data_IF_595541850476
#
_entry.id   IF_595541850476
#
_cell.length_a   1.000
_cell.length_b   1.000
_cell.length_c   1.000
_cell.angle_alpha   90.00
_cell.angle_beta   90.00
_cell.angle_gamma   90.00
#
_symmetry.space_group_name_H-M   'P 1'
#
loop_
_entity.id
_entity.type
_entity.pdbx_description
1 polymer ?
#
# COMPACT_ATOMS: atom_id res chain seq x y z
N UNK A 1 20.29 -9.10 -3.48
CA UNK A 1 21.07 -9.70 -2.75
C UNK A 1 20.37 -10.23 -0.92
N UNK A 2 20.44 -8.69 -0.33
CA UNK A 2 20.02 -9.44 1.04
C UNK A 2 18.92 -9.61 0.99
N UNK A 3 18.23 -9.53 0.90
CA UNK A 3 16.60 -10.79 0.77
C UNK A 3 16.74 -11.93 0.59
N UNK A 4 17.62 -12.61 -0.58
CA UNK A 4 18.00 -13.67 -1.09
C UNK A 4 19.33 -14.30 0.38
N UNK A 5 19.61 -13.63 0.97
CA UNK A 5 20.58 -14.25 2.11
C UNK A 5 19.54 -14.24 3.11
N UNK A 6 18.90 -13.88 3.74
CA UNK A 6 17.68 -13.68 4.89
C UNK A 6 16.97 -14.93 4.74
N UNK A 7 16.73 -14.88 2.97
CA UNK A 7 15.93 -16.34 2.88
C UNK A 7 16.50 -17.51 3.21
N UNK A 8 17.85 -17.75 2.42
CA UNK A 8 18.56 -18.83 2.76
C UNK A 8 19.33 -19.26 4.08
N UNK A 9 19.12 -17.98 5.02
CA UNK A 9 19.81 -18.03 6.37
C UNK A 9 18.45 -19.14 7.37
N UNK A 10 17.24 -18.31 7.13
CA UNK A 10 16.47 -18.62 7.70
C UNK A 10 16.01 -19.90 6.89
N UNK A 11 15.55 -20.61 6.11
CA UNK A 11 15.62 -22.15 5.77
C UNK A 11 16.57 -22.56 6.07
N UNK A 12 17.96 -22.23 6.44
CA UNK A 12 19.02 -22.94 7.01
C UNK A 12 18.76 -23.47 8.70
N UNK A 13 18.20 -22.64 9.31
CA UNK A 13 18.03 -22.42 10.68
C UNK A 13 16.47 -23.60 10.87
N UNK A 14 15.81 -23.40 10.15
CA UNK A 14 14.62 -24.39 9.81
C UNK A 14 15.06 -25.68 9.71
N UNK A 15 15.82 -25.98 8.91
CA UNK A 15 16.55 -27.39 8.60
C UNK A 15 17.44 -27.78 10.14
N UNK A 16 18.17 -27.03 10.20
CA UNK A 16 18.79 -26.93 11.52
C UNK A 16 18.27 -27.52 12.66
N UNK A 17 17.19 -27.08 12.88
CA UNK A 17 16.01 -27.73 14.10
C UNK A 17 15.35 -28.58 13.86
N UNK A 18 15.07 -28.16 12.55
CA UNK A 18 14.08 -29.83 12.37
C UNK A 18 15.14 -30.94 12.56
N UNK A 19 16.52 -31.19 12.40
CA UNK A 19 17.34 -32.16 12.94
C UNK A 19 17.26 -32.05 14.17
N UNK A 20 17.05 -31.07 14.97
CA UNK A 20 17.59 -31.36 16.39
C UNK A 20 16.62 -31.71 17.55
N UNK A 21 15.32 -31.76 16.35
CA UNK A 21 14.00 -32.86 16.51
C UNK A 21 14.11 -33.98 17.43
N UNK A 22 14.72 -34.80 17.17
CA UNK A 22 14.82 -36.13 17.52
C UNK A 22 15.18 -36.57 18.26
N UNK A 23 16.42 -35.14 18.94
CA UNK A 23 17.49 -35.15 19.58
C UNK A 23 16.04 -34.53 21.30
N UNK A 24 15.63 -33.63 20.83
CA UNK A 24 14.77 -33.15 21.61
C UNK A 24 13.53 -33.80 22.31
N UNK A 25 13.16 -34.93 21.54
CA UNK A 25 11.88 -36.05 21.64
C UNK A 25 12.54 -37.15 22.46
N UNK A 26 13.82 -37.66 22.28
CA UNK A 26 14.38 -37.96 22.73
C UNK A 26 15.44 -37.79 24.29
N UNK A 27 15.35 -36.43 24.53
CA UNK A 27 15.31 -36.05 25.85
C UNK A 27 14.11 -35.00 26.33
N UNK A 28 12.98 -35.87 26.22
CA UNK A 28 11.76 -35.56 26.69
C UNK A 28 11.75 -36.29 27.89
N UNK A 29 12.56 -37.10 28.21
CA UNK A 29 13.06 -37.91 29.66
C UNK A 29 11.40 -38.24 30.48
N UNK A 30 10.78 -37.39 31.54
CA UNK A 30 9.99 -37.93 32.63
C UNK A 30 8.55 -38.01 31.87
N UNK A 31 8.35 -36.87 31.20
CA UNK A 31 7.09 -36.49 29.86
C UNK A 31 7.09 -37.49 29.03
N UNK A 32 5.35 -38.14 29.20
CA UNK A 32 5.14 -38.89 27.96
C UNK A 32 5.01 -37.73 26.96
N UNK A 33 5.37 -38.66 25.75
CA UNK A 33 4.61 -38.23 24.00
C UNK A 33 3.60 -37.21 24.26
N UNK A 34 2.37 -38.09 25.03
CA UNK A 34 0.74 -37.32 24.86
C UNK A 34 1.11 -36.04 25.87
N UNK A 35 1.85 -36.06 26.73
CA UNK A 35 1.85 -34.55 27.79
C UNK A 35 2.27 -33.80 26.34
N UNK A 36 3.31 -34.16 26.24
CA UNK A 36 4.52 -32.71 25.48
C UNK A 36 3.21 -32.33 24.50
N UNK A 37 2.56 -33.15 23.91
CA UNK A 37 1.58 -32.32 22.87
C UNK A 37 0.66 -31.79 23.44
N UNK A 38 0.35 -32.27 24.31
CA UNK A 38 -0.89 -31.24 25.12
C UNK A 38 -0.33 -30.11 25.29
N UNK A 39 0.57 -30.14 26.35
CA UNK A 39 1.28 -28.85 26.54
C UNK A 39 1.44 -27.75 25.37
N UNK A 40 1.91 -28.45 24.41
CA UNK A 40 2.16 -28.02 23.47
C UNK A 40 1.02 -26.71 22.56
N UNK A 41 -0.03 -27.82 22.41
CA UNK A 41 -0.91 -27.59 21.42
C UNK A 41 -1.70 -26.39 22.51
N UNK A 42 -1.81 -26.78 23.80
CA UNK A 42 -2.46 -25.68 24.38
C UNK A 42 -1.66 -24.26 24.81
N UNK A 43 -0.05 -24.02 25.02
CA UNK A 43 0.61 -23.34 24.29
C UNK A 43 0.57 -22.51 23.35
N UNK A 44 0.04 -23.90 22.24
CA UNK A 44 -0.09 -22.55 20.50
C UNK A 44 -1.36 -22.11 20.54
N UNK A 45 -2.36 -22.41 21.33
CA UNK A 45 -3.73 -21.53 21.74
C UNK A 45 -3.61 -20.15 22.31
N UNK A 46 -2.72 -20.51 23.37
CA UNK A 46 -2.80 -19.47 24.31
C UNK A 46 -2.09 -18.13 23.20
N UNK A 47 -0.89 -18.55 23.05
CA UNK A 47 0.05 -17.88 22.12
C UNK A 47 -0.76 -17.03 20.89
N UNK A 48 -1.44 -18.02 19.72
CA UNK A 48 -2.44 -17.23 19.29
C UNK A 48 -3.27 -15.93 19.82
N UNK A 49 -4.12 -16.79 20.86
CA UNK A 49 -4.71 -15.76 21.18
C UNK A 49 -4.38 -14.34 22.15
N UNK A 50 -3.20 -14.41 22.48
CA UNK A 50 -2.52 -13.20 23.10
C UNK A 50 -1.95 -12.48 21.73
N UNK A 51 -1.26 -13.01 20.71
CA UNK A 51 -1.23 -12.37 19.35
C UNK A 51 -2.39 -11.39 18.91
N UNK A 52 -3.54 -12.30 18.81
CA UNK A 52 -4.71 -12.04 18.10
C UNK A 52 -5.19 -10.49 19.51
N UNK A 53 -5.09 -10.61 20.88
CA UNK A 53 -5.86 -9.90 21.84
C UNK A 53 -4.62 -8.17 21.15
N UNK A 54 -2.61 -8.76 21.53
CA UNK A 54 -2.34 -7.49 21.29
C UNK A 54 -2.38 -6.85 19.54
N UNK A 55 -2.82 -7.55 18.60
CA UNK A 55 -2.92 -6.90 17.48
C UNK A 55 -4.19 -5.86 17.51
N UNK A 56 -5.32 -6.39 17.96
CA UNK A 56 -6.65 -5.49 18.66
C UNK A 56 -6.26 -4.21 19.41
N UNK A 57 -5.40 -4.88 20.50
CA UNK A 57 -5.33 -4.11 21.11
C UNK A 57 -3.67 -2.89 20.48
N UNK A 58 -3.31 -2.92 20.10
CA UNK A 58 -2.05 -2.28 19.01
C UNK A 58 -3.39 -0.95 18.17
N UNK A 59 -3.79 -1.68 17.39
CA UNK A 59 -5.43 -1.21 16.68
C UNK A 59 -6.12 0.02 17.18
N UNK A 60 -6.50 -0.25 18.54
CA UNK A 60 -7.66 0.11 18.57
C UNK A 60 -7.18 0.91 19.92
N UNK A 61 -6.36 0.49 20.34
CA UNK A 61 -5.82 1.47 21.62
C UNK A 61 -5.20 3.12 21.95
N UNK A 62 -4.27 3.07 20.15
CA UNK A 62 -3.72 4.74 20.13
C UNK A 62 -5.32 5.79 19.49
N UNK A 63 -6.09 4.73 18.99
CA UNK A 63 -7.50 5.39 18.35
C UNK A 63 -7.85 6.19 19.60
N UNK A 64 -8.03 5.11 20.92
CA UNK A 64 -8.79 5.96 22.16
C UNK A 64 -8.09 6.56 22.73
N UNK A 65 -6.88 6.41 23.09
CA UNK A 65 -6.11 7.49 23.42
C UNK A 65 -6.03 8.97 22.79
N UNK A 66 -5.48 8.48 21.65
CA UNK A 66 -4.86 10.01 20.61
C UNK A 66 -6.18 10.28 19.76
N UNK A 67 -6.78 11.42 19.61
CA UNK A 67 -7.70 12.10 18.78
C UNK A 67 -6.84 12.19 17.49
N UNK A 68 -5.81 12.86 17.53
CA UNK A 68 -5.05 12.85 16.06
C UNK A 68 -5.30 12.03 15.72
N UNK A 69 -4.79 10.47 15.83
CA UNK A 69 -4.80 9.32 15.43
C UNK A 69 -6.21 8.85 14.59
N UNK A 70 -7.21 9.17 15.74
CA UNK A 70 -8.39 8.74 15.37
C UNK A 70 -9.18 9.80 13.91
N UNK A 71 -8.70 11.23 14.02
CA UNK A 71 -8.73 11.74 13.10
C UNK A 71 -8.25 11.69 11.29
N UNK A 72 -7.27 11.47 11.48
CA UNK A 72 -6.10 11.44 10.77
C UNK A 72 -6.58 9.50 9.77
N UNK A 73 -6.40 8.92 10.65
CA UNK A 73 -6.55 7.57 10.70
C UNK A 73 -8.47 6.84 9.94
N UNK A 74 -8.37 6.59 8.92
CA UNK A 74 -9.81 6.01 9.16
C UNK A 74 -9.56 4.61 9.95
N UNK A 75 -10.96 4.12 10.50
CA UNK A 75 -11.11 2.75 11.38
C UNK A 75 -10.44 1.30 10.20
N UNK A 76 -9.73 0.61 11.09
CA UNK A 76 -8.86 -0.82 10.35
C UNK A 76 -10.25 -1.60 10.30
N UNK A 77 -11.28 -1.41 11.26
CA UNK A 77 -12.05 -2.16 10.87
C UNK A 77 -12.14 -3.41 11.96
N UNK A 78 -13.13 -4.34 11.71
CA UNK A 78 -12.89 -5.24 12.96
C UNK A 78 -11.91 -6.57 12.00
N UNK A 79 -12.37 -6.30 10.92
CA UNK A 79 -11.42 -7.54 9.85
C UNK A 79 -9.92 -7.11 9.86
N UNK A 80 -9.32 -6.52 9.17
CA UNK A 80 -8.24 -6.05 8.82
C UNK A 80 -7.38 -6.49 10.42
N UNK A 81 -7.16 -6.42 11.27
CA UNK A 81 -6.71 -6.40 12.44
C UNK A 81 -6.86 -8.08 12.69
N UNK A 82 -7.99 -8.40 12.32
CA UNK A 82 -7.81 -10.11 11.82
C UNK A 82 -7.06 -10.58 11.34
N UNK A 83 -7.08 -10.32 9.91
CA UNK A 83 -6.11 -11.08 8.87
C UNK A 83 -4.92 -10.82 9.17
N UNK A 84 -4.50 -9.56 10.30
CA UNK A 84 -3.48 -9.09 10.46
C UNK A 84 -2.51 -10.27 11.41
N UNK A 85 -3.36 -9.95 12.84
CA UNK A 85 -2.85 -11.38 13.75
C UNK A 85 -2.75 -12.59 13.08
N UNK A 86 -3.40 -12.86 12.16
CA UNK A 86 -2.96 -14.02 11.80
C UNK A 86 -2.22 -14.18 10.31
N UNK A 87 -2.19 -13.54 10.02
CA UNK A 87 -1.03 -13.50 8.81
C UNK A 87 0.43 -13.40 9.45
N UNK A 88 0.85 -13.25 11.18
CA UNK A 88 1.79 -13.09 11.41
C UNK A 88 2.48 -14.33 11.37
N UNK A 89 3.89 -14.44 10.18
CA UNK A 89 4.76 -15.39 10.54
C UNK A 89 5.89 -15.39 11.65
N UNK A 90 5.74 -16.73 11.99
CA UNK A 90 6.92 -16.66 12.94
C UNK A 90 8.19 -16.40 12.74
N UNK A 91 8.68 -15.52 13.14
CA UNK A 91 10.42 -15.36 12.40
C UNK A 91 11.30 -16.08 13.16
N UNK A 92 12.27 -16.11 13.14
CA UNK A 92 13.71 -16.64 13.16
C UNK A 92 14.22 -16.07 14.58
N UNK A 93 13.81 -14.91 14.71
CA UNK A 93 13.86 -14.68 16.17
C UNK A 93 13.63 -15.49 17.41
N UNK A 94 12.18 -15.51 17.39
CA UNK A 94 11.72 -16.53 18.41
C UNK A 94 12.29 -17.68 18.77
N UNK A 95 13.38 -18.30 17.56
CA UNK A 95 13.45 -19.81 17.47
C UNK A 95 14.92 -19.78 17.89
N UNK A 96 15.79 -18.47 17.94
CA UNK A 96 17.04 -18.02 17.95
C UNK A 96 16.87 -18.22 19.81
N UNK A 97 15.60 -17.55 20.54
CA UNK A 97 15.80 -17.38 21.59
C UNK A 97 15.57 -18.46 22.40
N UNK A 98 14.90 -19.28 21.87
CA UNK A 98 15.01 -20.61 22.09
C UNK A 98 16.23 -21.68 22.66
N UNK A 99 16.80 -21.25 21.37
CA UNK A 99 17.99 -21.96 21.37
C UNK A 99 18.92 -21.40 22.47
N UNK A 100 18.58 -19.78 22.79
CA UNK A 100 19.45 -19.18 23.61
C UNK A 100 19.68 -19.74 24.62
N UNK A 101 18.84 -20.60 25.07
CA UNK A 101 18.41 -21.33 26.54
C UNK A 101 19.69 -21.91 26.74
N UNK A 102 20.48 -21.43 27.67
CA UNK A 102 21.79 -22.49 28.45
C UNK A 102 21.39 -23.96 28.29
N UNK A 103 22.56 -24.63 28.26
CA UNK A 103 22.70 -25.96 28.64
C UNK A 103 22.50 -26.13 30.02
N UNK A 104 23.12 -25.35 30.93
CA UNK A 104 23.43 -25.48 32.28
C UNK A 104 23.45 -24.48 32.98
N UNK A 105 22.70 -24.48 34.33
CA UNK A 105 22.48 -23.25 35.71
C UNK A 105 24.44 -22.62 35.53
N UNK A 106 23.97 -21.52 35.83
CA UNK A 106 25.43 -21.29 36.83
C UNK A 106 26.11 -21.82 37.93
N UNK A 107 25.36 -22.84 38.25
CA UNK A 107 26.15 -24.26 39.09
C UNK A 107 26.54 -25.28 38.51
N UNK A 108 25.95 -25.74 37.59
CA UNK A 108 26.30 -26.61 36.73
C UNK A 108 25.49 -27.64 36.42
N UNK A 109 24.42 -27.61 36.81
CA UNK A 109 23.58 -28.24 36.76
C UNK A 109 22.27 -28.07 35.15
N UNK A 110 21.97 -29.18 35.04
CA UNK A 110 21.12 -29.51 33.69
C UNK A 110 19.96 -28.10 34.05
N UNK A 111 20.13 -27.31 32.68
CA UNK A 111 19.12 -26.79 32.27
C UNK A 111 17.60 -27.49 32.93
N UNK A 112 16.73 -27.16 33.96
CA UNK A 112 15.36 -27.88 33.93
C UNK A 112 14.06 -27.40 32.87
N UNK A 113 13.59 -28.88 32.22
CA UNK A 113 12.70 -28.75 31.29
C UNK A 113 13.14 -28.17 29.98
N UNK A 114 14.30 -27.92 29.54
CA UNK A 114 14.86 -27.45 28.73
C UNK A 114 14.36 -28.05 26.95
N UNK A 115 14.54 -29.31 27.46
CA UNK A 115 14.11 -29.97 26.08
C UNK A 115 12.70 -29.77 26.03
N UNK A 116 11.72 -29.74 26.56
CA UNK A 116 9.99 -29.49 26.46
C UNK A 116 9.93 -28.25 26.19
N UNK A 117 10.68 -27.41 26.70
CA UNK A 117 10.27 -25.82 26.11
C UNK A 117 11.05 -25.64 24.73
N UNK A 118 11.99 -26.25 23.99
CA UNK A 118 12.49 -26.16 22.82
C UNK A 118 11.28 -27.43 22.12
N UNK A 119 10.88 -28.18 22.43
CA UNK A 119 9.61 -29.07 21.59
C UNK A 119 8.64 -28.06 21.52
N UNK A 120 7.95 -27.78 22.71
CA UNK A 120 6.35 -26.50 22.52
C UNK A 120 7.07 -26.11 21.72
N UNK A 121 7.89 -24.90 21.91
CA UNK A 121 8.65 -23.82 20.52
C UNK A 121 8.47 -24.22 19.18
N UNK A 122 9.40 -25.85 19.10
CA UNK A 122 8.65 -26.26 18.05
C UNK A 122 7.69 -26.71 16.93
N UNK A 123 6.57 -27.14 18.27
CA UNK A 123 5.25 -27.54 17.83
C UNK A 123 4.70 -26.10 17.76
N UNK A 124 4.53 -24.87 18.06
CA UNK A 124 4.25 -23.70 18.06
C UNK A 124 4.63 -23.14 16.87
N UNK A 125 5.83 -23.26 16.44
CA UNK A 125 6.43 -22.74 15.16
C UNK A 125 5.56 -23.74 14.06
N UNK A 126 6.03 -25.06 14.04
CA UNK A 126 5.22 -25.90 13.03
C UNK A 126 3.30 -25.54 13.16
N UNK A 127 3.22 -25.28 13.85
CA UNK A 127 1.43 -25.56 13.57
C UNK A 127 1.14 -23.60 12.94
N UNK A 128 2.06 -23.32 13.45
CA UNK A 128 1.59 -21.57 12.86
C UNK A 128 1.86 -21.90 11.34
N UNK A 129 3.59 -21.86 11.07
CA UNK A 129 4.16 -21.90 10.07
C UNK A 129 2.82 -22.38 8.59
N UNK A 130 2.47 -24.00 9.01
CA UNK A 130 1.74 -24.50 8.44
C UNK A 130 0.03 -24.43 8.38
N UNK A 131 -0.55 -24.78 9.93
CA UNK A 131 -1.42 -24.10 9.79
C UNK A 131 -2.18 -22.87 9.65
N UNK A 132 -1.45 -21.92 10.20
CA UNK A 132 -2.14 -20.23 9.76
C UNK A 132 -1.30 -20.28 8.55
N UNK A 133 -0.57 -20.75 7.84
CA UNK A 133 0.18 -20.09 6.31
C UNK A 133 -0.92 -20.93 5.66
N UNK A 134 -1.35 -22.28 5.33
CA UNK A 134 -2.77 -22.76 4.72
C UNK A 134 -3.90 -22.07 5.11
N UNK A 135 -4.15 -21.76 6.33
CA UNK A 135 -5.78 -21.37 6.36
C UNK A 135 -6.02 -19.96 6.03
N UNK A 136 -4.66 -18.93 5.82
CA UNK A 136 -4.51 -17.81 5.69
C UNK A 136 -5.03 -17.22 4.38
N UNK A 137 -5.11 -18.37 3.10
CA UNK A 137 -5.54 -17.68 1.95
C UNK A 137 -6.96 -18.20 2.09
N UNK A 138 -7.39 -19.35 2.80
CA UNK A 138 -9.07 -19.27 2.96
C UNK A 138 -9.71 -18.39 3.31
N UNK A 139 -9.00 -18.17 4.78
CA UNK A 139 -9.51 -16.96 5.69
C UNK A 139 -9.74 -15.76 4.90
N UNK A 140 -8.73 -15.14 4.32
CA UNK A 140 -8.90 -14.14 3.43
C UNK A 140 -10.21 -14.10 2.74
N UNK A 141 -10.53 -15.30 1.96
CA UNK A 141 -11.24 -15.70 0.88
C UNK A 141 -12.65 -15.57 1.34
N UNK A 142 -12.34 -15.85 2.70
CA UNK A 142 -13.90 -15.70 3.57
C UNK A 142 -14.69 -14.64 4.15
N UNK A 143 -13.66 -13.79 4.38
CA UNK A 143 -14.01 -12.58 4.93
C UNK A 143 -14.12 -11.57 4.10
N UNK A 144 -14.03 -12.01 2.85
CA UNK A 144 -14.30 -10.67 1.89
C UNK A 144 -14.04 -9.58 2.14
N UNK A 145 -12.25 -9.31 2.42
CA UNK A 145 -12.05 -8.15 1.97
C UNK A 145 -12.26 -7.78 1.32
N UNK A 146 -13.36 -6.66 0.88
CA UNK A 146 -13.73 -5.62 0.19
C UNK A 146 -12.54 -5.00 -0.11
N UNK A 147 -10.98 -4.96 -0.69
CA UNK A 147 -10.17 -4.15 -0.99
C UNK A 147 -10.35 -2.94 -0.24
N UNK A 148 -9.58 -2.72 1.26
CA UNK A 148 -9.76 -1.40 1.71
C UNK A 148 -9.14 -0.52 0.73
N UNK A 149 -10.36 0.21 -0.12
CA UNK A 149 -9.82 0.76 -1.17
C UNK A 149 -8.43 1.30 -0.90
N UNK A 150 -7.74 1.09 -1.49
CA UNK A 150 -6.42 1.76 -1.31
C UNK A 150 -6.94 3.28 -1.99
N UNK A 151 -6.89 4.14 -1.00
CA UNK A 151 -7.58 5.28 -0.76
C UNK A 151 -7.24 5.67 -2.31
N UNK A 152 -8.15 5.30 -3.42
CA UNK A 152 -8.06 5.61 -4.44
C UNK A 152 -6.95 7.23 -4.59
N UNK A 153 -6.12 6.79 -4.98
CA UNK A 153 -4.44 8.06 -5.28
C UNK A 153 -4.81 9.38 -5.31
N UNK A 154 -4.29 9.81 -4.97
CA UNK A 154 -4.41 11.12 -4.55
C UNK A 154 -4.96 11.72 -6.24
N UNK A 155 -4.44 11.44 -7.40
CA UNK A 155 -4.81 11.33 -8.42
C UNK A 155 -6.28 11.03 -8.91
N UNK A 156 -6.59 9.76 -8.56
CA UNK A 156 -7.78 9.31 -8.94
C UNK A 156 -8.99 10.26 -8.05
N UNK A 157 -8.54 10.77 -6.55
CA UNK A 157 -9.70 11.35 -5.70
C UNK A 157 -9.57 12.56 -6.79
N UNK A 158 -8.41 13.47 -7.25
CA UNK A 158 -8.45 14.37 -8.21
C UNK A 158 -9.43 14.51 -9.22
N UNK A 159 -9.05 13.05 -9.67
CA UNK A 159 -10.11 13.01 -11.12
C UNK A 159 -11.19 12.43 -11.25
N UNK A 160 -11.84 12.08 -10.15
CA UNK A 160 -13.00 11.93 -9.62
C UNK A 160 -13.83 13.14 -9.51
N UNK A 161 -13.36 14.17 -8.94
CA UNK A 161 -13.92 15.36 -7.94
C UNK A 161 -14.07 16.13 -9.92
N UNK A 162 -12.84 16.25 -10.02
CA UNK A 162 -12.87 16.56 -12.21
C UNK A 162 -13.90 16.34 -12.72
N UNK A 163 -14.50 15.16 -12.68
CA UNK A 163 -15.42 14.55 -13.64
C UNK A 163 -16.51 14.89 -13.11
N UNK A 164 -16.74 15.27 -11.30
CA UNK A 164 -17.70 15.01 -11.09
C UNK A 164 -18.40 16.91 -11.40
N UNK A 165 -17.85 18.05 -11.19
CA UNK A 165 -17.45 19.25 -11.21
C UNK A 165 -17.79 19.58 -13.03
N UNK A 166 -17.05 18.54 -13.85
CA UNK A 166 -17.36 19.02 -15.17
C UNK A 166 -18.60 18.68 -15.36
N UNK A 167 -19.56 17.44 -15.04
CA UNK A 167 -21.26 17.20 -15.24
C UNK A 167 -21.79 18.09 -14.70
N UNK A 168 -21.58 18.70 -13.41
CA UNK A 168 -22.34 19.45 -12.97
C UNK A 168 -22.57 21.31 -13.84
N UNK A 169 -20.81 21.52 -14.64
CA UNK A 169 -20.66 22.49 -15.25
C UNK A 169 -21.65 22.16 -16.61
N UNK A 170 -21.46 20.90 -17.03
CA UNK A 170 -22.23 20.36 -18.34
C UNK A 170 -23.82 20.78 -18.47
N UNK A 171 -24.48 20.34 -16.88
CA UNK A 171 -25.67 20.72 -16.59
C UNK A 171 -25.97 21.90 -16.43
N UNK A 172 -25.24 22.75 -15.65
CA UNK A 172 -25.47 23.82 -15.98
C UNK A 172 -25.48 24.75 -17.05
N UNK A 173 -24.65 24.68 -18.49
CA UNK A 173 -24.32 25.11 -19.55
C UNK A 173 -25.90 24.52 -20.17
N UNK A 174 -26.26 23.32 -19.93
CA UNK A 174 -27.65 22.90 -20.79
C UNK A 174 -28.98 23.62 -20.26
N UNK A 175 -28.78 24.33 -18.92
CA UNK A 175 -30.21 24.90 -17.98
C UNK A 175 -30.33 26.16 -18.56
N UNK A 176 -28.90 27.27 -18.56
CA UNK A 176 -28.85 28.38 -18.69
C UNK A 176 -28.62 28.48 -20.01
N UNK A 177 -27.88 28.25 -20.56
CA UNK A 177 -26.90 28.50 -22.11
C UNK A 177 -27.62 28.04 -23.08
N UNK A 178 -28.49 26.99 -23.19
CA UNK A 178 -29.18 25.81 -24.04
C UNK A 178 -29.35 26.77 -25.47
N UNK A 179 -29.77 28.02 -25.38
CA UNK A 179 -29.77 28.99 -26.60
C UNK A 179 -28.97 29.78 -27.13
N UNK A 180 -28.13 30.39 -26.87
CA UNK A 180 -26.57 30.85 -26.83
C UNK A 180 -25.95 29.54 -27.20
N UNK A 181 -26.18 28.82 -26.90
CA UNK A 181 -24.67 27.39 -27.62
C UNK A 181 -25.97 27.39 -29.01
N UNK A 182 -26.70 27.46 -29.27
CA UNK A 182 -27.67 27.15 -30.51
C UNK A 182 -26.94 28.35 -31.90
N UNK A 183 -26.75 29.67 -31.28
CA UNK A 183 -26.29 30.44 -31.97
C UNK A 183 -24.70 31.28 -31.99
N UNK A 184 -24.36 30.39 -30.99
CA UNK A 184 -22.59 30.76 -30.99
C UNK A 184 -22.00 29.42 -30.73
N UNK A 185 -21.53 29.33 -31.86
CA UNK A 185 -20.60 28.01 -31.93
C UNK A 185 -19.43 28.31 -30.59
N UNK A 186 -18.49 29.09 -30.72
CA UNK A 186 -17.51 29.23 -29.51
C UNK A 186 -17.82 28.70 -28.52
N UNK A 187 -19.77 28.93 -28.01
CA UNK A 187 -19.88 29.08 -26.62
C UNK A 187 -20.59 27.58 -26.45
N UNK A 188 -20.95 26.69 -27.89
CA UNK A 188 -21.14 25.34 -27.71
C UNK A 188 -19.63 24.76 -27.42
N UNK A 189 -18.40 25.16 -28.30
CA UNK A 189 -17.33 24.31 -28.02
C UNK A 189 -16.69 24.28 -26.57
N UNK A 190 -17.14 25.09 -25.72
CA UNK A 190 -17.05 25.17 -24.11
C UNK A 190 -17.23 24.15 -23.84
N UNK A 191 -18.57 23.92 -24.02
CA UNK A 191 -19.82 22.42 -23.06
C UNK A 191 -18.50 21.02 -23.92
N UNK A 192 -18.36 20.84 -25.56
CA UNK A 192 -17.63 20.12 -26.30
C UNK A 192 -16.32 19.72 -25.21
N UNK A 193 -15.84 20.60 -24.84
CA UNK A 193 -14.14 20.22 -24.26
C UNK A 193 -14.33 19.85 -22.88
N UNK A 194 -15.42 20.09 -21.98
CA UNK A 194 -15.66 19.76 -21.06
C UNK A 194 -16.23 18.17 -21.24
N UNK A 195 -17.04 17.88 -21.73
CA UNK A 195 -17.35 16.62 -22.13
C UNK A 195 -16.28 15.53 -23.12
N UNK A 196 -15.48 16.21 -23.66
CA UNK A 196 -14.51 15.27 -23.99
C UNK A 196 -13.15 15.42 -23.07
N UNK A 197 -13.04 16.25 -21.88
CA UNK A 197 -12.70 16.02 -20.18
C UNK A 197 -12.80 14.60 -19.98
N UNK A 198 -14.31 15.08 -19.50
CA UNK A 198 -15.12 13.98 -18.15
C UNK A 198 -14.82 12.80 -18.78
N UNK A 199 -15.36 12.54 -20.80
CA UNK A 199 -15.13 11.04 -21.23
C UNK A 199 -13.84 10.54 -20.86
N UNK A 200 -12.96 11.31 -21.38
CA UNK A 200 -11.10 10.90 -20.87
C UNK A 200 -11.14 10.66 -19.91
N UNK A 201 -11.23 11.24 -18.62
CA UNK A 201 -11.14 10.45 -17.17
C UNK A 201 -11.92 9.56 -17.12
N UNK A 202 -13.35 9.15 -17.37
CA UNK A 202 -13.70 8.20 -17.19
C UNK A 202 -13.27 6.77 -17.94
N UNK A 203 -12.87 6.63 -19.53
CA UNK A 203 -12.32 5.98 -19.95
C UNK A 203 -10.99 5.47 -19.41
N UNK A 204 -10.16 6.39 -18.71
CA UNK A 204 -8.99 6.36 -18.03
C UNK A 204 -9.40 5.36 -16.54
N UNK A 205 -10.37 4.75 -16.06
CA UNK A 205 -10.56 3.80 -14.66
C UNK A 205 -10.37 2.03 -15.31
N UNK A 206 -10.76 1.80 -16.47
CA UNK A 206 -10.42 1.01 -17.68
C UNK A 206 -9.07 0.44 -17.52
N UNK A 207 -8.20 -0.49 -17.34
CA UNK A 207 -6.97 -0.88 -16.69
C UNK A 207 -6.38 -0.99 -18.22
N UNK A 208 -6.87 -1.29 -19.22
CA UNK A 208 -6.12 -1.52 -20.70
C UNK A 208 -5.60 0.14 -20.88
N UNK A 209 -6.77 0.94 -21.01
CA UNK A 209 -7.05 2.11 -21.27
C UNK A 209 -6.54 3.20 -20.27
N UNK A 210 -6.24 3.39 -19.10
CA UNK A 210 -5.07 3.70 -18.06
C UNK A 210 -3.48 3.61 -19.08
N UNK A 211 -3.19 2.52 -19.29
CA UNK A 211 -1.56 2.76 -19.64
C UNK A 211 -1.56 3.51 -21.33
N UNK A 212 -2.53 3.64 -22.01
CA UNK A 212 -2.70 4.58 -23.20
C UNK A 212 -2.59 5.60 -23.34
N UNK A 213 -3.57 5.72 -22.48
CA UNK A 213 -4.02 7.57 -21.99
C UNK A 213 -2.76 8.22 -20.67
N UNK A 214 -1.63 7.74 -20.43
CA UNK A 214 -0.51 7.83 -20.03
C UNK A 214 0.33 8.22 -21.05
N UNK A 215 0.63 7.13 -22.02
CA UNK A 215 1.60 7.10 -23.21
C UNK A 215 1.32 8.93 -24.14
N UNK A 216 -0.21 8.86 -24.23
CA UNK A 216 -0.61 9.79 -24.80
C UNK A 216 -0.27 11.60 -24.48
N UNK A 217 -0.60 11.74 -22.83
CA UNK A 217 -0.74 12.12 -21.90
C UNK A 217 0.93 12.81 -22.15
N UNK A 218 1.48 11.97 -22.13
CA UNK A 218 3.38 12.22 -21.81
C UNK A 218 3.75 12.97 -23.40
N UNK A 219 3.14 12.08 -24.46
CA UNK A 219 3.24 12.57 -25.78
C UNK A 219 3.12 13.94 -26.25
N UNK A 220 1.83 14.37 -25.74
CA UNK A 220 1.26 16.01 -25.68
C UNK A 220 1.82 16.88 -25.12
N UNK A 221 2.39 16.61 -23.53
CA UNK A 221 3.11 17.75 -22.80
C UNK A 221 4.55 17.50 -23.45
N UNK A 222 4.93 16.55 -24.08
CA UNK A 222 6.47 16.65 -24.90
C UNK A 222 6.18 17.58 -25.83
N UNK A 223 5.33 17.13 -26.83
CA UNK A 223 5.17 18.14 -27.99
C UNK A 223 4.55 19.63 -27.80
N UNK A 224 3.87 19.74 -26.89
CA UNK A 224 3.72 21.42 -26.31
C UNK A 224 4.73 21.48 -25.65
N UNK A 225 5.70 21.34 -24.63
CA UNK A 225 6.76 21.72 -24.26
C UNK A 225 8.19 22.29 -25.49
N UNK A 226 7.74 21.41 -26.77
CA UNK A 226 8.26 21.93 -27.60
C UNK A 226 7.95 22.71 -28.59
N UNK A 227 6.67 23.38 -28.57
CA UNK A 227 5.83 24.45 -28.96
C UNK A 227 6.14 25.44 -28.56
N UNK A 228 6.18 25.50 -27.18
CA UNK A 228 6.62 26.53 -26.64
C UNK A 228 7.66 27.33 -26.15
N UNK A 229 9.20 26.20 -26.32
CA UNK A 229 10.43 26.63 -26.78
C UNK A 229 10.62 27.47 -28.29
N UNK A 230 9.82 27.20 -28.80
CA UNK A 230 9.98 27.18 -30.19
C UNK A 230 8.99 29.12 -30.31
N UNK A 231 7.98 28.99 -29.47
CA UNK A 231 7.54 30.17 -29.23
C UNK A 231 8.46 31.44 -28.61
N UNK A 232 9.16 30.81 -27.74
CA UNK A 232 9.88 31.61 -26.69
C UNK A 232 11.35 32.20 -28.03
N UNK A 233 11.53 31.21 -28.68
CA UNK A 233 12.34 31.66 -29.57
C UNK A 233 12.64 32.99 -30.69
N UNK A 234 10.74 32.70 -31.00
CA UNK A 234 10.04 33.35 -32.09
C UNK A 234 10.46 34.98 -31.16
N UNK A 235 9.70 35.25 -30.05
CA UNK A 235 9.53 35.89 -29.00
C UNK A 235 11.22 36.72 -28.40
N UNK A 236 12.31 36.12 -28.72
CA UNK A 236 13.25 37.02 -28.85
C UNK A 236 14.01 37.59 -30.00
N UNK A 237 13.75 36.87 -31.07
CA UNK A 237 13.63 37.56 -32.56
C UNK A 237 12.83 38.33 -32.44
N UNK A 238 11.72 38.81 -31.91
CA UNK A 238 11.12 39.91 -31.84
C UNK A 238 11.46 41.23 -30.99
N UNK A 239 12.33 40.86 -29.61
CA UNK A 239 12.54 41.54 -28.71
C UNK A 239 13.76 42.46 -29.59
N UNK A 240 14.81 41.51 -30.51
CA UNK A 240 15.98 42.05 -31.01
C UNK A 240 15.21 42.92 -31.87
N UNK A 241 14.39 43.10 -33.06
CA UNK A 241 13.81 44.02 -33.66
C UNK A 241 13.11 45.08 -33.36
N UNK A 242 13.11 45.09 -31.71
CA UNK A 242 12.38 46.56 -30.98
C UNK A 242 11.11 47.04 -32.00
N UNK A 243 10.75 46.08 -32.77
CA UNK A 243 9.27 46.65 -33.11
C UNK A 243 8.09 47.05 -32.26
N UNK A 244 7.89 46.02 -31.17
CA UNK A 244 7.43 46.09 -29.79
C UNK A 244 7.77 47.00 -28.88
N UNK A 245 6.74 47.32 -28.39
CA UNK A 245 6.90 48.36 -26.81
C UNK A 245 7.20 46.83 -25.18
N UNK A 246 8.37 47.24 -24.91
CA UNK A 246 9.00 46.30 -24.17
C UNK A 246 8.33 45.67 -23.14
N UNK A 247 7.18 46.68 -22.37
CA UNK A 247 6.79 45.85 -21.69
C UNK A 247 5.16 45.26 -22.03
N UNK A 248 5.01 45.10 -22.78
CA UNK A 248 3.78 44.30 -24.17
C UNK A 248 4.89 42.86 -24.32
N UNK A 249 5.61 42.78 -24.74
CA UNK A 249 6.86 41.61 -24.47
C UNK A 249 6.83 41.30 -23.32
N UNK A 250 7.14 41.69 -22.29
CA UNK A 250 7.22 41.04 -20.61
C UNK A 250 5.47 40.11 -20.34
N UNK A 251 4.93 41.19 -21.15
CA UNK A 251 3.66 40.28 -20.82
C UNK A 251 3.18 39.37 -21.66
N UNK A 252 3.60 39.38 -22.63
CA UNK A 252 3.93 37.84 -23.64
C UNK A 252 4.69 36.59 -23.20
N UNK A 253 6.05 37.14 -22.23
CA UNK A 253 6.99 36.56 -22.18
C UNK A 253 6.30 36.12 -20.50
N UNK A 254 5.50 36.48 -19.55
CA UNK A 254 4.77 36.42 -18.40
C UNK A 254 3.72 35.33 -18.60
N UNK A 255 3.30 35.01 -19.96
CA UNK A 255 1.73 34.31 -20.22
C UNK A 255 2.19 32.88 -20.55
N UNK A 256 3.66 32.87 -21.75
CA UNK A 256 4.28 31.60 -21.98
C UNK A 256 4.94 30.97 -20.48
N UNK A 257 5.52 31.70 -19.74
CA UNK A 257 5.93 31.13 -18.26
C UNK A 257 4.65 30.47 -17.38
N UNK A 258 3.64 31.11 -17.41
CA UNK A 258 2.30 30.38 -16.39
C UNK A 258 1.72 29.35 -17.90
N UNK A 259 2.33 29.11 -18.72
CA UNK A 259 1.47 27.95 -19.69
C UNK A 259 2.66 26.56 -19.24
N UNK A 260 4.21 27.04 -19.23
CA UNK A 260 4.83 26.13 -18.87
C UNK A 260 4.34 25.50 -17.72
N UNK A 261 4.40 26.51 -16.61
CA UNK A 261 4.53 26.24 -15.42
C UNK A 261 3.22 24.72 -15.07
N UNK A 262 2.09 25.17 -15.95
CA UNK A 262 0.68 24.18 -15.98
C UNK A 262 1.43 22.69 -16.44
N UNK A 263 2.11 22.90 -17.32
CA UNK A 263 2.50 21.70 -18.26
C UNK A 263 3.70 20.53 -17.44
N UNK A 264 4.41 21.35 -17.17
CA UNK A 264 5.67 20.96 -15.67
C UNK A 264 5.28 20.86 -14.32
N UNK A 265 4.33 20.67 -13.86
CA UNK A 265 3.89 20.84 -12.74
C UNK A 265 3.07 19.04 -12.44
N UNK A 266 3.73 18.28 -12.34
CA UNK A 266 3.80 17.04 -12.05
C UNK A 266 3.67 17.01 -10.54
#
# INVERSE_FOLDING_TARGET
MWATVGFLLNGFVFILIGLELPVIINGLGEYSMEEAIDYALAICVIVIVLRLIAVYLSAFVPRILFKRVRIKEKSPGWKLPLVVGWAGMPGVVSLASALAIPLTLYDGTAFPHRNLILFITFVVILVTLVFQGLTLPLLIKLIKIEEVDEQASMEEQIDEIRVRLGKESIAYLDKHYAKEMLEHETIARVKEQIIRSVNASERAKEEDTRAQLSAVRGLYNKIMLELLALRRDGLYKIKESKAFDSDVIKEIEYSLDLEESRLSRK
#
